data_IF_956715628965
#
_entry.id   IF_956715628965
#
_cell.length_a   1.000
_cell.length_b   1.000
_cell.length_c   1.000
_cell.angle_alpha   90.00
_cell.angle_beta   90.00
_cell.angle_gamma   90.00
#
_symmetry.space_group_name_H-M   'P 1'
#
loop_
_entity.id
_entity.type
_entity.pdbx_description
1 polymer ?
#
# COMPACT_ATOMS: atom_id res chain seq x y z
N UNK A 1 -35.89 -62.87 -72.95
CA UNK A 1 -37.05 -61.92 -73.88
C UNK A 1 -37.15 -61.02 -72.65
N UNK A 2 -36.23 -59.74 -72.84
CA UNK A 2 -37.06 -58.35 -72.73
C UNK A 2 -37.29 -58.38 -74.20
N UNK A 3 -38.35 -57.67 -74.03
CA UNK A 3 -39.07 -57.84 -75.31
C UNK A 3 -38.74 -56.47 -75.95
N UNK A 4 -38.26 -56.65 -77.42
CA UNK A 4 -37.86 -55.25 -77.86
C UNK A 4 -38.54 -54.56 -78.04
N UNK A 5 -40.34 -54.08 -77.82
CA UNK A 5 -40.41 -53.21 -78.01
C UNK A 5 -40.68 -52.89 -76.35
N UNK A 6 -40.07 -53.08 -75.41
CA UNK A 6 -39.42 -52.19 -74.00
C UNK A 6 -38.43 -51.28 -74.01
N UNK A 7 -37.34 -52.18 -74.78
CA UNK A 7 -35.62 -51.42 -75.05
C UNK A 7 -36.51 -50.46 -76.40
N UNK A 8 -37.36 -49.86 -77.32
CA UNK A 8 -37.32 -49.51 -78.29
C UNK A 8 -37.76 -47.89 -77.77
N UNK A 9 -39.01 -48.52 -76.35
CA UNK A 9 -40.00 -47.26 -75.32
C UNK A 9 -39.09 -46.59 -74.85
N UNK A 10 -38.45 -46.97 -73.99
CA UNK A 10 -37.42 -46.60 -73.37
C UNK A 10 -36.17 -45.95 -73.88
N UNK A 11 -35.56 -46.09 -75.21
CA UNK A 11 -35.20 -45.34 -76.02
C UNK A 11 -35.60 -43.77 -76.49
N UNK A 12 -36.92 -44.28 -76.75
CA UNK A 12 -38.07 -43.11 -77.64
C UNK A 12 -38.49 -42.40 -76.38
N UNK A 13 -38.47 -43.03 -75.64
CA UNK A 13 -39.25 -42.01 -74.11
C UNK A 13 -38.44 -41.72 -72.42
N UNK A 14 -37.44 -42.65 -72.33
CA UNK A 14 -36.43 -42.65 -71.19
C UNK A 14 -35.55 -41.81 -71.10
N UNK A 15 -34.52 -41.54 -72.35
CA UNK A 15 -33.76 -40.78 -72.93
C UNK A 15 -33.88 -39.25 -72.82
N UNK A 16 -34.86 -39.32 -73.78
CA UNK A 16 -35.42 -37.31 -73.92
C UNK A 16 -35.40 -37.07 -72.08
N UNK A 17 -36.31 -38.27 -71.15
CA UNK A 17 -36.79 -37.46 -70.48
C UNK A 17 -35.23 -37.03 -69.07
N UNK A 18 -34.45 -38.32 -69.26
CA UNK A 18 -33.13 -38.55 -68.61
C UNK A 18 -32.48 -36.36 -69.17
N UNK A 19 -31.83 -36.68 -70.36
CA UNK A 19 -31.92 -35.36 -70.73
C UNK A 19 -32.26 -34.23 -70.23
N UNK A 20 -33.75 -33.84 -70.08
CA UNK A 20 -34.00 -33.41 -69.86
C UNK A 20 -33.75 -32.67 -68.14
N UNK A 21 -33.87 -33.52 -67.23
CA UNK A 21 -33.21 -33.80 -66.11
C UNK A 21 -31.79 -32.94 -66.00
N UNK A 22 -30.90 -33.86 -67.13
CA UNK A 22 -29.53 -33.09 -66.86
C UNK A 22 -29.72 -31.94 -67.12
N UNK A 23 -30.14 -31.49 -68.08
CA UNK A 23 -30.26 -29.66 -68.61
C UNK A 23 -30.65 -28.94 -67.56
N UNK A 24 -31.70 -29.59 -66.91
CA UNK A 24 -32.51 -28.78 -65.46
C UNK A 24 -31.39 -28.95 -64.85
N UNK A 25 -30.40 -29.67 -64.24
CA UNK A 25 -29.65 -29.61 -63.16
C UNK A 25 -28.58 -28.88 -63.70
N UNK A 26 -28.05 -28.96 -64.57
CA UNK A 26 -27.02 -28.44 -65.12
C UNK A 26 -27.13 -26.83 -65.18
N UNK A 27 -28.26 -26.24 -65.75
CA UNK A 27 -29.01 -25.17 -65.54
C UNK A 27 -28.88 -24.41 -64.05
N UNK A 28 -29.11 -24.92 -63.12
CA UNK A 28 -29.65 -24.68 -61.61
C UNK A 28 -27.76 -24.92 -61.07
N UNK A 29 -27.01 -25.26 -61.50
CA UNK A 29 -26.39 -25.70 -61.31
C UNK A 29 -24.93 -24.27 -61.91
N UNK A 30 -25.29 -23.93 -62.96
CA UNK A 30 -24.17 -23.05 -63.70
C UNK A 30 -24.91 -21.38 -63.38
N UNK A 31 -26.20 -21.37 -62.86
CA UNK A 31 -27.07 -20.39 -61.97
C UNK A 31 -26.15 -19.95 -60.76
N UNK A 32 -26.11 -21.10 -59.64
CA UNK A 32 -25.64 -20.99 -58.37
C UNK A 32 -23.95 -20.53 -58.17
N UNK A 33 -23.48 -21.18 -59.57
CA UNK A 33 -21.43 -20.61 -59.62
C UNK A 33 -21.24 -19.78 -60.58
N UNK A 34 -22.09 -19.01 -61.49
CA UNK A 34 -22.03 -17.83 -61.97
C UNK A 34 -22.17 -16.69 -60.93
N UNK A 35 -23.37 -17.22 -60.02
CA UNK A 35 -23.70 -15.78 -58.44
C UNK A 35 -22.27 -16.43 -57.70
N UNK A 36 -21.60 -17.26 -57.52
CA UNK A 36 -20.65 -17.33 -56.49
C UNK A 36 -19.24 -16.62 -57.14
N UNK A 37 -19.16 -16.58 -58.64
CA UNK A 37 -18.18 -16.03 -59.46
C UNK A 37 -18.33 -14.57 -59.66
N UNK A 38 -19.36 -13.87 -59.39
CA UNK A 38 -19.75 -12.53 -59.34
C UNK A 38 -18.91 -11.85 -58.17
N UNK A 39 -19.21 -12.84 -56.84
CA UNK A 39 -18.47 -12.28 -55.78
C UNK A 39 -16.81 -12.48 -55.53
N UNK A 40 -16.70 -12.29 -56.23
CA UNK A 40 -14.78 -12.41 -56.60
C UNK A 40 -14.54 -13.89 -56.05
N UNK A 41 -15.02 -15.20 -55.90
CA UNK A 41 -14.38 -16.46 -55.60
C UNK A 41 -13.63 -16.24 -56.75
N UNK A 42 -11.88 -16.18 -56.80
CA UNK A 42 -11.62 -16.91 -58.06
C UNK A 42 -11.58 -18.30 -58.27
N UNK A 43 -12.01 -19.44 -57.76
CA UNK A 43 -12.08 -20.57 -57.74
C UNK A 43 -13.90 -20.92 -58.36
N UNK A 44 -14.56 -19.99 -58.04
CA UNK A 44 -16.20 -20.18 -59.00
C UNK A 44 -15.54 -20.24 -60.19
N UNK A 45 -14.89 -18.76 -61.00
CA UNK A 45 -14.69 -18.84 -62.38
C UNK A 45 -14.13 -20.35 -63.26
N UNK A 46 -13.39 -20.98 -62.62
CA UNK A 46 -13.18 -22.14 -62.69
C UNK A 46 -13.80 -23.10 -62.87
N UNK A 47 -15.18 -23.21 -62.07
CA UNK A 47 -15.88 -24.06 -62.09
C UNK A 47 -17.07 -23.71 -63.37
N UNK A 48 -17.07 -22.91 -63.50
CA UNK A 48 -18.00 -21.62 -64.22
C UNK A 48 -17.45 -22.41 -65.95
N UNK A 49 -16.43 -22.47 -65.81
CA UNK A 49 -15.45 -23.26 -67.32
C UNK A 49 -15.83 -24.29 -67.51
N UNK A 50 -15.45 -25.21 -66.21
CA UNK A 50 -16.16 -26.65 -66.04
C UNK A 50 -17.50 -27.33 -66.65
N UNK A 51 -18.81 -26.40 -66.11
CA UNK A 51 -20.03 -26.13 -66.83
C UNK A 51 -19.96 -25.70 -67.88
N UNK A 52 -19.35 -24.49 -68.46
CA UNK A 52 -19.78 -24.66 -70.07
C UNK A 52 -18.85 -25.75 -70.66
N UNK A 53 -17.97 -26.78 -70.61
CA UNK A 53 -17.57 -27.46 -71.56
C UNK A 53 -18.78 -29.24 -71.15
N UNK A 54 -19.27 -28.78 -70.11
CA UNK A 54 -19.92 -29.78 -69.68
C UNK A 54 -21.31 -29.74 -70.44
N UNK A 55 -22.00 -28.50 -70.41
CA UNK A 55 -22.96 -28.25 -71.68
C UNK A 55 -23.11 -28.00 -72.84
N UNK A 56 -21.69 -28.33 -73.53
CA UNK A 56 -21.61 -28.12 -74.63
C UNK A 56 -21.23 -29.77 -74.99
N UNK A 57 -20.91 -30.52 -74.18
CA UNK A 57 -20.50 -31.79 -74.20
C UNK A 57 -21.86 -32.38 -74.59
N UNK A 58 -22.79 -32.09 -73.56
CA UNK A 58 -24.34 -32.73 -73.56
C UNK A 58 -25.00 -31.91 -75.22
N UNK A 59 -24.74 -30.78 -75.17
CA UNK A 59 -25.38 -30.68 -77.02
C UNK A 59 -25.04 -31.11 -77.93
N UNK A 60 -23.94 -31.71 -78.15
CA UNK A 60 -23.39 -32.52 -78.84
C UNK A 60 -23.92 -34.10 -78.97
N UNK A 61 -24.00 -34.83 -77.61
CA UNK A 61 -25.01 -36.23 -77.10
C UNK A 61 -26.02 -35.97 -77.90
N UNK A 62 -26.66 -34.26 -77.66
CA UNK A 62 -28.13 -34.23 -78.63
C UNK A 62 -28.53 -34.23 -79.41
N UNK A 63 -27.40 -33.33 -79.93
CA UNK A 63 -27.32 -33.01 -81.98
C UNK A 63 -26.91 -34.81 -82.01
N UNK A 64 -26.15 -35.87 -82.03
CA UNK A 64 -25.48 -37.05 -81.99
C UNK A 64 -27.00 -38.11 -81.93
N UNK A 65 -27.93 -37.69 -81.14
CA UNK A 65 -29.35 -38.42 -81.21
C UNK A 65 -29.72 -37.99 -81.92
N UNK A 66 -30.00 -36.70 -82.75
CA UNK A 66 -30.80 -36.22 -83.59
C UNK A 66 -30.09 -36.58 -84.95
N UNK A 67 -29.49 -37.29 -85.10
CA UNK A 67 -28.60 -37.77 -86.35
C UNK A 67 -28.33 -36.75 -86.91
N UNK A 68 -27.98 -35.19 -86.39
CA UNK A 68 -26.54 -34.41 -87.30
C UNK A 68 -25.34 -35.36 -87.32
N UNK A 69 -24.86 -35.97 -88.48
CA UNK A 69 -23.16 -36.57 -88.69
C UNK A 69 -23.11 -37.49 -87.62
N UNK A 70 -22.06 -38.37 -88.49
CA UNK A 70 -21.39 -39.19 -87.27
C UNK A 70 -20.89 -38.94 -86.36
N UNK A 71 -21.26 -38.53 -85.29
CA UNK A 71 -20.44 -37.41 -83.93
C UNK A 71 -20.24 -38.68 -82.94
N UNK A 72 -20.38 -40.19 -83.17
CA UNK A 72 -21.01 -40.83 -81.62
C UNK A 72 -19.70 -41.47 -80.94
N UNK A 73 -18.83 -41.31 -81.20
CA UNK A 73 -17.46 -41.83 -81.05
C UNK A 73 -16.70 -40.72 -79.89
N UNK A 74 -16.62 -39.03 -80.12
CA UNK A 74 -16.34 -37.75 -79.87
C UNK A 74 -16.89 -37.80 -78.34
N UNK A 75 -17.88 -37.95 -78.01
CA UNK A 75 -18.87 -37.66 -77.15
C UNK A 75 -18.26 -38.22 -75.69
N UNK A 76 -18.11 -39.64 -75.83
CA UNK A 76 -17.23 -40.29 -74.85
C UNK A 76 -16.13 -39.94 -74.29
N UNK A 77 -15.29 -39.74 -75.03
CA UNK A 77 -13.84 -39.11 -74.78
C UNK A 77 -13.76 -37.78 -74.28
N UNK A 78 -14.72 -36.69 -74.98
CA UNK A 78 -15.15 -35.01 -74.02
C UNK A 78 -15.67 -35.47 -72.98
N UNK A 79 -16.67 -36.34 -72.52
CA UNK A 79 -17.20 -36.36 -71.25
C UNK A 79 -15.99 -36.83 -70.14
N UNK A 80 -15.11 -37.88 -71.12
CA UNK A 80 -14.31 -38.26 -69.87
C UNK A 80 -12.80 -37.38 -69.53
N UNK A 81 -12.64 -36.42 -70.00
CA UNK A 81 -12.16 -35.44 -70.17
C UNK A 81 -12.37 -34.22 -69.47
N UNK A 82 -13.70 -34.19 -69.50
CA UNK A 82 -14.44 -33.49 -68.60
C UNK A 82 -14.53 -33.48 -67.10
N UNK A 83 -14.56 -34.59 -66.78
CA UNK A 83 -14.42 -35.34 -65.33
C UNK A 83 -13.52 -35.15 -64.66
N UNK A 84 -12.10 -35.48 -65.73
CA UNK A 84 -11.21 -35.71 -64.96
C UNK A 84 -10.45 -34.07 -64.82
N UNK A 85 -10.90 -33.10 -65.76
CA UNK A 85 -10.52 -32.06 -65.33
C UNK A 85 -11.15 -31.20 -63.99
N UNK A 86 -12.38 -31.76 -64.01
CA UNK A 86 -13.28 -31.36 -62.78
C UNK A 86 -12.45 -31.73 -61.56
N UNK A 87 -12.25 -33.06 -61.36
CA UNK A 87 -11.59 -33.84 -60.62
C UNK A 87 -10.28 -33.14 -59.83
N UNK A 88 -9.48 -32.52 -60.87
CA UNK A 88 -7.93 -31.81 -60.69
C UNK A 88 -8.65 -30.53 -60.17
N UNK A 89 -9.49 -29.82 -60.51
CA UNK A 89 -10.36 -28.36 -60.57
C UNK A 89 -10.73 -28.79 -58.86
N UNK A 90 -11.12 -29.44 -58.23
CA UNK A 90 -11.71 -29.54 -57.49
C UNK A 90 -10.36 -30.29 -56.44
N UNK A 91 -9.89 -31.04 -56.71
CA UNK A 91 -8.90 -31.29 -55.66
C UNK A 91 -7.69 -30.38 -55.22
N UNK A 92 -7.38 -29.11 -56.24
CA UNK A 92 -6.56 -27.88 -56.21
C UNK A 92 -7.34 -27.15 -55.41
N UNK A 93 -8.78 -27.07 -55.11
CA UNK A 93 -9.66 -26.28 -54.43
C UNK A 93 -9.88 -27.34 -53.16
N UNK A 94 -10.20 -27.87 -52.55
CA UNK A 94 -9.98 -28.63 -51.50
C UNK A 94 -8.60 -28.13 -50.98
N UNK A 95 -7.68 -28.59 -51.67
CA UNK A 95 -6.17 -28.62 -51.14
C UNK A 95 -6.27 -26.91 -50.27
N UNK A 96 -6.69 -25.92 -51.26
CA UNK A 96 -6.32 -24.90 -51.05
C UNK A 96 -6.75 -24.11 -49.87
N UNK A 97 -8.36 -24.71 -49.67
CA UNK A 97 -9.14 -24.69 -48.41
C UNK A 97 -8.64 -25.34 -47.29
N UNK A 98 -8.03 -26.46 -47.45
CA UNK A 98 -7.58 -27.28 -46.40
C UNK A 98 -6.66 -26.52 -45.74
N UNK A 99 -5.69 -25.74 -46.60
CA UNK A 99 -3.98 -25.39 -46.00
C UNK A 99 -4.50 -24.32 -45.37
N UNK A 100 -5.58 -23.20 -45.68
CA UNK A 100 -6.48 -21.98 -45.68
C UNK A 100 -6.63 -22.01 -44.18
N UNK A 101 -7.63 -22.87 -44.16
CA UNK A 101 -8.13 -23.40 -42.58
C UNK A 101 -6.59 -23.88 -41.40
N UNK A 102 -5.80 -24.92 -41.89
CA UNK A 102 -4.27 -24.95 -41.39
C UNK A 102 -3.99 -23.91 -40.83
N UNK A 103 -3.23 -22.98 -41.49
CA UNK A 103 -3.01 -21.47 -41.20
C UNK A 103 -3.75 -20.47 -40.24
N UNK A 104 -4.83 -20.76 -40.94
CA UNK A 104 -5.88 -19.58 -39.17
C UNK A 104 -6.29 -20.74 -38.20
N UNK A 105 -6.26 -21.86 -38.42
CA UNK A 105 -5.97 -22.99 -36.81
C UNK A 105 -4.62 -22.61 -36.14
N UNK A 106 -3.74 -22.77 -37.01
CA UNK A 106 -2.60 -22.22 -36.10
C UNK A 106 -1.98 -20.98 -36.08
N UNK A 107 -2.32 -20.18 -36.69
CA UNK A 107 -2.69 -18.73 -36.38
C UNK A 107 -3.25 -18.50 -34.41
N UNK A 108 -4.38 -19.13 -34.52
CA UNK A 108 -5.29 -18.45 -33.57
C UNK A 108 -4.65 -19.39 -32.75
N UNK A 109 -4.40 -20.74 -32.62
CA UNK A 109 -3.50 -21.50 -31.79
C UNK A 109 -2.12 -21.20 -31.17
N UNK A 110 -1.52 -19.95 -31.82
CA UNK A 110 -0.34 -19.16 -31.67
C UNK A 110 -0.73 -18.13 -30.51
N UNK A 111 -2.16 -17.23 -31.05
CA UNK A 111 -2.75 -16.48 -30.03
C UNK A 111 -2.73 -16.36 -28.99
N UNK A 112 -3.48 -17.79 -28.86
CA UNK A 112 -4.27 -18.02 -27.55
C UNK A 112 -3.20 -18.68 -26.57
N UNK A 113 -2.14 -19.18 -26.84
CA UNK A 113 -0.87 -20.04 -26.16
C UNK A 113 -0.08 -18.57 -25.67
N UNK A 114 0.26 -17.46 -26.83
CA UNK A 114 1.14 -16.20 -26.16
C UNK A 114 0.29 -15.91 -25.06
N UNK A 115 -1.64 -15.18 -25.31
CA UNK A 115 -2.65 -14.68 -24.63
C UNK A 115 -2.43 -15.79 -22.80
N UNK A 116 -2.62 -16.77 -23.09
CA UNK A 116 -2.53 -17.91 -21.75
C UNK A 116 -1.06 -17.39 -21.21
N UNK A 117 0.49 -17.47 -21.23
CA UNK A 117 1.78 -17.21 -21.10
C UNK A 117 1.40 -15.90 -20.48
N UNK A 118 1.07 -14.65 -21.27
CA UNK A 118 0.78 -13.45 -20.78
C UNK A 118 0.08 -13.28 -19.41
N UNK A 119 -1.33 -14.12 -19.85
CA UNK A 119 -1.76 -14.37 -18.29
C UNK A 119 -1.52 -14.48 -17.23
N UNK A 120 -0.25 -16.23 -17.14
CA UNK A 120 0.22 -16.63 -16.23
C UNK A 120 1.40 -15.67 -15.70
N UNK A 121 1.91 -15.10 -16.62
CA UNK A 121 2.89 -14.23 -16.11
C UNK A 121 2.29 -12.86 -15.15
N UNK A 122 1.35 -12.64 -15.64
CA UNK A 122 0.60 -11.70 -15.19
C UNK A 122 0.20 -11.83 -13.44
N UNK A 123 -0.45 -13.29 -13.58
CA UNK A 123 -1.26 -13.87 -12.48
C UNK A 123 0.01 -13.96 -11.27
N UNK A 124 1.56 -14.39 -11.94
CA UNK A 124 2.48 -14.46 -11.06
C UNK A 124 3.35 -13.23 -10.91
N UNK A 125 3.35 -12.76 -11.25
CA UNK A 125 3.44 -11.27 -10.62
C UNK A 125 2.44 -10.60 -9.41
N UNK A 126 1.23 -10.46 -9.82
CA UNK A 126 0.31 -10.29 -8.91
C UNK A 126 0.78 -11.16 -7.42
N UNK A 127 0.72 -12.07 -7.50
CA UNK A 127 0.94 -13.19 -6.49
C UNK A 127 1.97 -12.99 -5.66
N UNK A 128 2.86 -12.70 -6.37
CA UNK A 128 4.13 -12.39 -6.00
C UNK A 128 4.51 -10.78 -5.34
N UNK A 129 3.86 -9.53 -5.51
CA UNK A 129 3.45 -8.48 -4.96
C UNK A 129 2.28 -8.49 -4.37
N UNK A 130 1.14 -9.70 -4.13
CA UNK A 130 0.00 -9.45 -2.87
C UNK A 130 1.22 -10.29 -1.87
N UNK A 131 1.80 -11.72 -2.05
CA UNK A 131 2.81 -11.92 -1.22
C UNK A 131 3.67 -10.94 -0.16
N UNK A 132 4.59 -10.18 -1.12
CA UNK A 132 5.45 -9.30 -0.27
C UNK A 132 4.76 -8.30 0.10
N UNK A 133 3.39 -7.48 -0.25
CA UNK A 133 2.54 -6.35 0.48
C UNK A 133 1.92 -6.94 1.86
N UNK A 134 1.64 -8.16 1.67
CA UNK A 134 1.04 -8.98 2.81
C UNK A 134 1.88 -9.92 4.10
N UNK A 135 2.94 -9.85 3.48
CA UNK A 135 4.15 -10.66 4.52
C UNK A 135 5.37 -9.00 5.23
N UNK A 136 4.89 -8.17 4.66
CA UNK A 136 5.84 -7.10 5.01
C UNK A 136 5.88 -7.11 6.84
N UNK A 137 6.68 -6.50 7.47
CA UNK A 137 6.94 -6.27 8.84
C UNK A 137 5.81 -5.27 9.14
N UNK A 138 6.24 -4.11 8.16
CA UNK A 138 5.53 -2.57 8.66
C UNK A 138 4.07 -2.69 7.90
N UNK A 139 3.52 -1.94 8.42
CA UNK A 139 2.59 -1.51 8.18
C UNK A 139 2.39 -0.51 6.92
N UNK A 140 1.60 -0.99 5.54
CA UNK A 140 2.11 -1.01 4.40
C UNK A 140 0.35 -0.35 3.96
N UNK A 141 0.11 0.89 3.85
CA UNK A 141 -1.28 0.97 3.47
C UNK A 141 -1.30 2.66 2.70
N UNK A 142 -2.70 2.54 1.85
CA UNK A 142 -2.41 3.38 0.75
C UNK A 142 -4.06 4.39 1.32
N UNK A 143 -4.14 5.74 0.71
CA UNK A 143 -5.33 6.70 1.15
C UNK A 143 -5.57 7.17 -0.08
N UNK A 144 -6.98 7.44 0.12
CA UNK A 144 -7.34 8.28 -0.65
C UNK A 144 -7.19 9.77 -0.77
N UNK A 145 -8.13 10.87 -1.90
CA UNK A 145 -7.89 11.81 -1.58
C UNK A 145 -8.32 12.78 -0.03
N UNK A 146 -9.08 11.90 0.15
CA UNK A 146 -9.55 12.55 1.96
C UNK A 146 -8.72 12.18 2.94
N UNK A 147 -8.07 11.43 3.09
CA UNK A 147 -7.03 10.65 3.74
C UNK A 147 -7.51 9.46 4.68
N UNK A 148 -8.81 8.78 3.86
CA UNK A 148 -9.07 7.70 3.91
C UNK A 148 -8.34 6.20 3.62
N UNK A 149 -8.36 5.14 4.25
CA UNK A 149 -7.86 3.96 4.40
C UNK A 149 -8.57 2.92 2.60
N UNK A 150 -7.73 3.52 1.66
CA UNK A 150 -8.09 2.60 0.40
C UNK A 150 -7.79 1.02 0.79
N UNK A 151 -6.10 0.82 1.36
CA UNK A 151 -5.89 -0.36 1.20
C UNK A 151 -4.96 -0.62 2.86
N UNK A 152 -4.77 -2.09 2.85
CA UNK A 152 -3.69 -2.35 4.24
C UNK A 152 -3.42 -3.32 4.08
N UNK A 153 -1.74 -3.52 4.89
CA UNK A 153 -1.92 -5.19 4.98
C UNK A 153 -1.95 -5.83 5.73
N UNK A 154 -2.04 -7.20 5.98
CA UNK A 154 -2.78 -7.90 7.14
C UNK A 154 -1.56 -6.98 8.64
N UNK A 155 -0.09 -7.02 8.77
CA UNK A 155 0.67 -6.36 9.65
C UNK A 155 -0.25 -5.17 10.32
N UNK A 156 -0.93 -4.56 9.95
CA UNK A 156 -2.03 -4.18 10.88
C UNK A 156 -2.35 -4.73 11.84
N UNK A 157 -3.14 -5.76 11.87
CA UNK A 157 -3.40 -6.92 12.67
C UNK A 157 -2.86 -7.57 13.54
N UNK A 158 -1.53 -7.95 13.35
CA UNK A 158 0.18 -8.34 14.18
C UNK A 158 0.62 -7.33 15.15
N UNK A 159 0.52 -6.01 14.63
CA UNK A 159 0.78 -4.89 15.07
C UNK A 159 0.19 -3.65 16.09
N UNK A 160 -1.25 -3.63 15.53
CA UNK A 160 -2.36 -2.77 16.31
C UNK A 160 -3.48 -3.47 16.49
N UNK A 161 -3.68 -4.95 16.10
CA UNK A 161 -4.91 -5.85 16.69
C UNK A 161 -6.22 -5.57 15.93
N UNK A 162 -6.26 -4.78 14.78
CA UNK A 162 -7.40 -3.97 14.14
C UNK A 162 -7.38 -5.22 13.10
N UNK A 163 -8.38 -5.36 12.37
CA UNK A 163 -9.12 -6.42 11.01
C UNK A 163 -8.94 -5.13 9.97
N UNK A 164 -8.18 -5.42 8.99
CA UNK A 164 -8.20 -4.58 7.41
C UNK A 164 -9.87 -3.97 7.30
N UNK A 165 -10.56 -4.89 7.59
CA UNK A 165 -11.84 -4.48 6.50
C UNK A 165 -12.40 -3.43 7.68
N UNK A 166 -11.87 -3.38 8.72
CA UNK A 166 -12.71 -1.92 10.01
C UNK A 166 -11.95 -0.75 9.74
N UNK A 167 -10.93 -0.70 9.18
CA UNK A 167 -9.99 0.23 8.88
C UNK A 167 -10.16 1.22 7.14
N UNK A 168 -10.88 0.11 6.16
CA UNK A 168 -10.98 0.91 4.86
C UNK A 168 -12.25 1.41 5.28
N UNK A 169 -12.27 2.77 4.00
CA UNK A 169 -12.97 4.17 4.15
C UNK A 169 -12.69 4.77 5.71
N UNK A 170 -12.18 4.26 6.69
CA UNK A 170 -12.19 4.99 8.07
C UNK A 170 -10.78 6.64 7.46
N UNK A 171 -10.83 7.27 7.75
CA UNK A 171 -10.21 8.45 8.05
C UNK A 171 -8.73 8.21 8.81
N UNK A 172 -7.67 8.33 8.18
CA UNK A 172 -6.00 7.79 9.21
C UNK A 172 -5.81 8.33 10.33
N UNK A 173 -6.70 9.56 10.42
CA UNK A 173 -6.57 10.48 11.46
C UNK A 173 -7.60 9.86 13.00
N UNK A 174 -8.10 8.92 12.71
CA UNK A 174 -9.13 8.12 13.59
C UNK A 174 -8.02 6.86 13.91
N UNK A 175 -7.41 6.46 13.65
CA UNK A 175 -5.79 5.45 14.36
C UNK A 175 -5.07 6.15 14.90
N UNK A 176 -5.04 7.84 15.42
CA UNK A 176 -4.15 8.14 16.37
C UNK A 176 -4.55 8.12 17.21
N UNK A 177 -3.53 7.47 18.24
CA UNK A 177 -3.77 7.69 19.87
C UNK A 177 -3.93 8.82 20.46
N UNK A 178 -5.11 9.27 21.55
CA UNK A 178 -5.33 10.74 22.03
C UNK A 178 -5.92 9.98 23.53
N UNK A 179 -5.15 10.53 24.28
CA UNK A 179 -5.04 10.69 26.06
C UNK A 179 -6.18 11.06 26.34
N UNK A 180 -6.43 12.60 25.75
CA UNK A 180 -7.28 13.06 26.56
C UNK A 180 -8.71 14.30 25.21
N UNK A 181 -9.87 14.39 25.86
CA UNK A 181 -10.37 14.93 24.53
C UNK A 181 -10.47 15.81 23.97
N UNK A 182 -9.59 17.29 24.89
CA UNK A 182 -9.01 18.26 25.23
C UNK A 182 -7.76 18.28 23.69
N UNK A 183 -6.96 17.31 23.65
CA UNK A 183 -5.93 17.14 22.85
C UNK A 183 -6.18 15.99 21.15
N UNK A 184 -7.89 16.40 21.26
CA UNK A 184 -8.00 14.99 20.41
C UNK A 184 -7.79 16.05 19.13
N UNK A 185 -8.47 17.20 19.24
CA UNK A 185 -8.45 18.48 18.13
C UNK A 185 -7.26 18.24 17.94
N UNK A 186 -6.01 18.81 18.64
CA UNK A 186 -4.86 19.66 18.07
C UNK A 186 -3.74 18.38 17.33
N UNK A 187 -3.78 17.22 17.83
CA UNK A 187 -3.02 16.27 17.43
C UNK A 187 -3.38 15.38 16.06
N UNK A 188 -4.80 15.79 15.75
CA UNK A 188 -5.58 15.41 14.45
C UNK A 188 -5.38 16.92 13.42
N UNK A 189 -5.29 17.94 14.24
CA UNK A 189 -5.00 18.87 13.09
C UNK A 189 -3.54 18.94 12.20
N UNK A 190 -2.72 18.43 13.70
CA UNK A 190 -1.07 18.30 13.21
C UNK A 190 -0.49 17.30 12.47
N UNK A 191 -1.12 16.22 12.34
CA UNK A 191 -1.11 15.43 11.61
C UNK A 191 -1.87 15.32 10.02
N UNK A 192 -3.21 15.92 9.67
CA UNK A 192 -3.58 16.40 9.06
C UNK A 192 -2.87 16.62 7.97
N UNK A 193 -2.00 17.92 9.01
CA UNK A 193 -1.37 19.32 8.25
C UNK A 193 -0.04 18.69 7.21
N UNK A 194 0.65 17.69 8.14
CA UNK A 194 1.37 16.80 7.29
C UNK A 194 1.14 15.82 6.43
N UNK A 195 -0.16 15.65 6.54
CA UNK A 195 -1.01 14.35 5.31
C UNK A 195 -0.99 15.78 4.35
N UNK A 196 -1.62 16.86 3.95
CA UNK A 196 -1.81 18.18 3.19
C UNK A 196 -0.74 18.42 2.63
N UNK A 197 0.62 18.51 3.47
CA UNK A 197 1.82 18.75 2.96
C UNK A 197 2.37 17.65 2.61
N UNK A 198 2.37 16.29 2.85
CA UNK A 198 2.72 14.99 1.83
C UNK A 198 1.94 15.32 0.60
N UNK A 199 1.03 15.51 0.38
CA UNK A 199 0.07 15.79 -0.67
C UNK A 199 0.40 16.90 -1.82
N UNK A 200 0.82 18.18 -1.28
CA UNK A 200 0.92 18.98 -1.82
C UNK A 200 2.23 19.16 -2.23
N UNK A 201 3.23 18.62 -1.41
CA UNK A 201 4.61 19.29 -1.72
C UNK A 201 5.10 18.22 -3.08
N UNK A 202 4.28 17.13 -3.02
CA UNK A 202 4.63 15.74 -3.31
C UNK A 202 5.83 15.54 -3.05
N UNK A 203 6.30 15.19 -1.98
CA UNK A 203 7.67 15.02 -1.54
C UNK A 203 7.30 14.08 -0.32
N UNK A 204 8.36 13.09 -0.03
CA UNK A 204 8.09 11.51 0.94
C UNK A 204 8.34 12.92 2.56
N UNK A 205 7.34 12.73 3.16
CA UNK A 205 7.24 13.51 4.76
C UNK A 205 7.17 12.14 6.06
N UNK A 206 7.82 12.67 6.62
CA UNK A 206 8.26 11.24 7.30
C UNK A 206 8.06 11.75 8.87
N UNK A 207 7.33 11.41 9.71
CA UNK A 207 6.92 11.72 11.37
C UNK A 207 6.96 10.63 12.42
N UNK A 208 7.04 10.73 13.49
CA UNK A 208 6.71 9.65 14.57
C UNK A 208 4.70 10.04 15.04
N UNK A 209 4.17 9.02 15.26
CA UNK A 209 2.89 9.22 15.94
C UNK A 209 2.42 8.14 16.71
N UNK A 210 2.19 8.34 18.07
CA UNK A 210 1.28 7.00 18.83
C UNK A 210 -0.54 6.37 18.07
N UNK A 211 0.20 5.41 17.37
CA UNK A 211 -1.70 4.79 17.01
C UNK A 211 -2.50 4.03 18.02
N UNK A 212 -3.21 3.83 18.42
CA UNK A 212 -4.38 3.48 18.69
C UNK A 212 -3.92 1.86 18.54
N UNK A 213 -4.33 0.73 19.39
CA UNK A 213 -4.66 -0.48 19.16
C UNK A 213 -5.87 -0.75 19.42
N UNK A 214 -6.42 -2.22 19.72
CA UNK A 214 -7.79 -2.32 19.79
C UNK A 214 -8.13 -2.77 20.83
N UNK A 215 -6.52 -2.57 21.84
CA UNK A 215 -6.63 -2.28 23.63
C UNK A 215 -7.07 -0.81 24.03
N UNK A 216 -7.26 -0.12 22.61
CA UNK A 216 -6.91 1.57 23.37
C UNK A 216 -5.37 1.69 24.03
N UNK A 217 -4.40 0.99 23.21
CA UNK A 217 -2.96 1.52 24.00
C UNK A 217 -2.40 1.97 22.47
N UNK A 218 -1.73 3.30 23.33
CA UNK A 218 -0.66 3.84 22.39
C UNK A 218 0.83 2.96 22.01
N UNK A 219 0.94 3.15 20.67
CA UNK A 219 1.85 2.27 20.04
C UNK A 219 2.56 3.05 19.18
N UNK A 220 3.67 3.94 19.49
CA UNK A 220 4.33 4.56 18.82
C UNK A 220 5.26 4.22 17.72
N UNK A 221 4.75 4.84 16.28
CA UNK A 221 4.81 4.58 14.89
C UNK A 221 5.95 5.26 14.41
N UNK A 222 6.82 4.82 13.57
CA UNK A 222 7.01 5.97 12.19
C UNK A 222 6.90 5.85 11.53
N UNK A 223 5.72 6.91 10.46
CA UNK A 223 5.05 7.25 9.50
C UNK A 223 5.78 7.78 8.67
N UNK A 224 5.66 6.59 7.32
CA UNK A 224 6.71 8.08 6.15
C UNK A 224 5.25 7.66 5.29
N UNK A 225 5.19 8.63 4.60
CA UNK A 225 4.53 9.43 3.97
C UNK A 225 4.56 9.72 2.47
N UNK A 226 4.02 8.85 0.58
CA UNK A 226 4.52 9.47 -0.37
C UNK A 226 3.26 9.61 -1.35
N UNK A 227 3.23 10.73 -2.25
CA UNK A 227 2.72 10.89 -2.59
C UNK A 227 2.66 10.22 -4.19
N UNK A 228 1.78 9.47 -5.03
CA UNK A 228 1.87 8.55 -6.26
C UNK A 228 0.26 9.04 -6.99
N UNK A 229 0.98 9.93 -8.13
CA UNK A 229 0.01 10.13 -9.36
C UNK A 229 -0.24 8.92 -10.13
N UNK A 230 -1.57 8.52 -9.85
CA UNK A 230 -1.92 7.41 -11.06
C UNK A 230 -3.80 8.04 -11.94
N UNK A 231 -2.66 8.00 -13.40
CA UNK A 231 -3.74 8.46 -14.56
C UNK A 231 -5.31 9.16 -14.03
N UNK A 232 -5.52 10.53 -13.42
CA UNK A 232 -5.90 11.41 -13.09
C UNK A 232 -6.44 11.29 -11.25
N UNK A 233 -6.01 10.56 -10.16
CA UNK A 233 -6.17 10.78 -9.11
C UNK A 233 -4.46 10.58 -8.65
N UNK A 234 -4.28 10.96 -7.15
CA UNK A 234 -3.10 10.98 -6.11
C UNK A 234 -3.92 10.07 -5.48
N UNK A 235 -2.68 8.96 -4.93
CA UNK A 235 -3.07 8.16 -3.71
C UNK A 235 -1.91 8.49 -2.75
N UNK A 236 -2.17 8.67 -1.46
CA UNK A 236 -1.05 8.57 -0.90
C UNK A 236 -0.86 7.11 -0.31
N UNK A 237 1.01 7.03 -0.24
CA UNK A 237 1.12 5.89 -0.19
C UNK A 237 1.83 5.83 1.16
N UNK A 238 1.76 5.16 2.63
CA UNK A 238 2.18 5.05 3.18
C UNK A 238 2.66 3.89 4.07
N UNK A 239 3.87 3.75 4.26
CA UNK A 239 4.33 2.76 5.53
C UNK A 239 4.53 3.16 7.05
N UNK A 240 3.56 2.67 7.95
CA UNK A 240 4.09 2.44 9.63
C UNK A 240 4.84 1.46 10.25
N UNK A 241 6.61 1.76 10.60
CA UNK A 241 7.20 1.05 10.66
C UNK A 241 7.47 0.94 12.70
N UNK A 242 7.82 -0.09 13.44
CA UNK A 242 7.91 0.35 14.61
C UNK A 242 9.21 0.77 14.74
N UNK A 243 9.17 2.16 15.75
CA UNK A 243 10.44 2.34 15.79
C UNK A 243 11.42 1.65 16.80
N UNK A 244 12.83 1.05 16.66
CA UNK A 244 13.54 0.34 16.86
C UNK A 244 13.81 0.52 18.46
N UNK A 245 13.37 -0.53 19.13
CA UNK A 245 13.94 -0.41 20.30
C UNK A 245 15.09 -0.50 20.52
N UNK A 246 15.38 0.38 21.98
CA UNK A 246 16.86 0.26 22.46
C UNK A 246 17.18 -1.33 22.96
N UNK A 247 17.43 -2.49 22.09
CA UNK A 247 17.61 -3.69 23.28
C UNK A 247 18.59 -3.45 23.50
N UNK A 248 19.79 -3.06 23.45
CA UNK A 248 20.64 -2.95 24.43
C UNK A 248 20.17 -2.74 25.66
N UNK A 249 18.98 -1.98 26.11
CA UNK A 249 18.18 -1.85 27.70
C UNK A 249 18.36 -3.07 28.37
N UNK A 250 17.87 -4.31 27.37
CA UNK A 250 17.65 -4.95 28.32
C UNK A 250 19.35 -6.09 28.71
N UNK A 251 19.84 -5.42 28.43
CA UNK A 251 21.10 -6.17 28.99
C UNK A 251 21.96 -5.16 29.78
N UNK A 252 21.30 -3.50 29.79
CA UNK A 252 22.16 -2.56 30.82
C UNK A 252 21.52 -3.00 32.29
N UNK A 253 22.86 -3.24 32.55
CA UNK A 253 22.55 -3.17 34.20
C UNK A 253 22.73 -1.44 35.18
N UNK A 254 23.46 -1.17 34.43
CA UNK A 254 23.76 0.41 34.80
C UNK A 254 24.12 1.19 33.86
N UNK A 255 23.48 2.58 33.71
CA UNK A 255 23.79 3.41 32.93
C UNK A 255 23.95 5.02 33.36
N UNK A 256 25.01 5.95 33.05
CA UNK A 256 25.38 6.88 33.41
C UNK A 256 25.59 7.94 32.38
N UNK A 257 25.11 9.33 32.59
CA UNK A 257 25.29 10.62 31.35
C UNK A 257 25.59 11.86 31.83
N UNK A 258 26.66 12.39 32.17
CA UNK A 258 26.45 13.82 32.37
C UNK A 258 26.01 14.71 31.13
N UNK A 259 25.49 16.14 31.18
CA UNK A 259 24.82 16.83 30.41
C UNK A 259 25.32 18.47 30.89
N UNK A 260 25.57 19.28 29.96
CA UNK A 260 26.12 20.16 30.15
C UNK A 260 25.12 21.45 28.76
N UNK A 261 24.06 21.49 29.56
CA UNK A 261 23.32 22.48 28.64
C UNK A 261 23.44 24.13 28.37
N UNK A 262 23.10 24.53 27.31
CA UNK A 262 22.91 26.10 27.05
C UNK A 262 21.96 26.44 27.64
N UNK A 263 21.29 27.57 27.50
CA UNK A 263 20.07 28.03 28.03
C UNK A 263 18.89 27.67 26.75
N UNK A 264 19.23 26.77 26.08
CA UNK A 264 17.91 26.19 24.99
C UNK A 264 16.96 25.36 25.78
N UNK A 265 16.03 25.63 25.36
CA UNK A 265 14.30 25.06 25.69
C UNK A 265 14.10 24.17 24.60
N UNK A 266 15.02 24.02 23.52
CA UNK A 266 14.68 22.90 22.80
C UNK A 266 15.45 21.60 23.03
N UNK A 267 16.66 21.83 23.41
CA UNK A 267 17.55 20.68 23.85
C UNK A 267 16.78 20.46 25.40
N UNK A 268 16.18 20.77 26.11
CA UNK A 268 15.50 20.84 27.36
C UNK A 268 14.81 19.40 26.97
N UNK A 269 13.85 19.74 25.94
CA UNK A 269 12.94 18.64 25.68
C UNK A 269 13.99 17.32 25.16
N UNK A 270 14.66 17.48 24.50
CA UNK A 270 15.38 16.34 23.79
C UNK A 270 16.22 15.44 24.77
N UNK A 271 16.69 15.90 26.02
CA UNK A 271 17.37 15.59 27.02
C UNK A 271 16.46 14.80 27.73
N UNK A 272 15.73 15.41 27.91
CA UNK A 272 14.20 14.79 29.08
C UNK A 272 13.41 13.55 28.16
N UNK A 273 13.44 13.70 26.79
CA UNK A 273 12.77 12.49 26.17
C UNK A 273 13.97 11.14 26.30
N UNK A 274 15.45 11.91 26.27
CA UNK A 274 16.37 10.41 26.10
C UNK A 274 16.35 9.85 27.13
N UNK A 275 16.95 10.99 28.29
CA UNK A 275 16.88 9.75 29.30
C UNK A 275 16.04 9.46 30.52
N UNK A 276 15.03 9.65 29.74
CA UNK A 276 13.25 9.10 29.83
C UNK A 276 12.57 7.78 29.46
N UNK A 277 13.64 7.88 27.92
CA UNK A 277 12.89 6.91 27.18
C UNK A 277 13.07 5.45 27.93
N UNK A 278 14.11 5.41 28.91
CA UNK A 278 14.18 3.49 29.57
C UNK A 278 13.06 3.62 30.56
N UNK A 279 12.62 4.26 30.80
CA UNK A 279 11.37 4.44 31.87
C UNK A 279 9.95 3.44 31.18
N UNK A 280 9.81 3.71 30.14
CA UNK A 280 8.73 3.38 29.31
C UNK A 280 8.49 2.12 29.51
N UNK A 281 9.72 1.50 29.59
CA UNK A 281 10.34 -0.26 29.59
C UNK A 281 9.83 -0.76 31.13
N UNK A 282 10.33 -0.20 32.22
CA UNK A 282 10.70 -0.24 33.15
C UNK A 282 9.05 0.30 34.36
N UNK A 283 8.17 0.94 33.77
CA UNK A 283 7.20 1.36 34.92
C UNK A 283 5.79 1.62 33.43
N UNK A 284 4.82 1.71 34.32
CA UNK A 284 3.95 1.90 33.16
C UNK A 284 3.91 3.26 32.49
N UNK A 285 3.66 3.59 31.09
CA UNK A 285 3.60 4.40 30.62
C UNK A 285 2.90 5.71 30.92
N UNK A 286 1.93 5.87 31.27
CA UNK A 286 1.28 7.13 32.01
C UNK A 286 2.09 7.26 32.98
N UNK A 287 2.82 6.32 33.83
CA UNK A 287 4.13 7.27 35.09
C UNK A 287 5.41 7.66 34.41
N UNK A 288 5.56 7.01 33.25
CA UNK A 288 6.44 7.15 32.51
C UNK A 288 6.96 8.61 32.00
N UNK A 289 5.70 8.87 31.27
CA UNK A 289 5.19 10.04 30.40
C UNK A 289 4.85 11.11 31.45
N UNK A 290 4.71 10.85 32.78
CA UNK A 290 4.74 11.77 33.98
C UNK A 290 6.01 12.33 34.18
N UNK A 291 6.57 11.31 34.39
CA UNK A 291 8.19 11.72 35.08
C UNK A 291 8.73 12.31 33.80
N UNK A 292 8.79 12.17 32.63
CA UNK A 292 9.28 12.90 31.64
C UNK A 292 8.55 14.08 31.45
N UNK A 293 7.67 14.44 31.55
CA UNK A 293 6.51 15.89 32.11
C UNK A 293 6.99 16.66 33.07
N UNK A 294 7.30 15.88 34.33
CA UNK A 294 7.92 16.38 35.84
C UNK A 294 9.16 16.94 35.28
N UNK A 295 10.17 16.00 34.65
CA UNK A 295 11.50 16.28 34.55
C UNK A 295 12.01 17.49 33.53
N UNK A 296 11.22 17.34 32.43
CA UNK A 296 11.33 18.74 31.76
C UNK A 296 11.22 19.62 32.55
N UNK A 297 10.21 19.72 33.13
CA UNK A 297 9.64 21.32 33.51
C UNK A 297 10.54 21.55 34.62
N UNK A 298 11.43 20.52 35.64
CA UNK A 298 12.80 20.97 36.25
C UNK A 298 13.60 21.23 35.32
N UNK A 299 14.18 21.08 34.36
CA UNK A 299 15.34 21.76 33.50
C UNK A 299 14.82 23.00 33.07
N UNK A 300 13.36 23.30 32.51
CA UNK A 300 12.87 24.15 31.81
C UNK A 300 12.90 25.68 33.18
N UNK A 301 12.64 25.26 34.34
CA UNK A 301 13.03 26.04 35.36
C UNK A 301 14.40 26.35 35.67
N UNK A 302 15.27 25.48 35.57
CA UNK A 302 16.74 25.29 35.72
C UNK A 302 16.89 26.77 34.76
N UNK A 303 16.44 26.54 33.67
CA UNK A 303 16.94 27.21 31.91
C UNK A 303 16.36 29.03 32.90
N UNK A 304 14.93 28.82 33.51
CA UNK A 304 13.84 30.50 32.91
C UNK A 304 14.17 31.19 34.30
N UNK A 305 14.05 30.37 35.41
CA UNK A 305 13.99 30.96 36.53
C UNK A 305 15.25 30.43 37.33
N UNK A 306 16.45 29.68 37.31
CA UNK A 306 17.83 29.61 37.67
C UNK A 306 19.03 30.49 36.87
N UNK A 307 19.19 30.39 35.45
CA UNK A 307 20.15 30.81 34.99
C UNK A 307 19.60 32.29 34.49
N UNK A 308 18.59 32.17 33.51
CA UNK A 308 17.75 33.61 32.80
C UNK A 308 17.30 34.71 34.27
N UNK A 309 17.60 34.10 35.09
CA UNK A 309 16.53 34.60 36.31
C UNK A 309 15.35 35.52 36.01
N UNK A 310 14.54 34.96 34.99
CA UNK A 310 13.13 35.06 34.72
C UNK A 310 12.33 35.04 36.11
N UNK A 311 12.00 35.95 37.17
CA UNK A 311 10.50 35.32 37.66
C UNK A 311 9.62 34.85 37.41
N UNK A 312 8.83 34.35 38.44
CA UNK A 312 6.96 33.47 38.32
C UNK A 312 6.33 34.72 37.80
N UNK A 313 6.44 36.08 38.50
CA UNK A 313 5.78 37.41 38.02
C UNK A 313 5.66 37.74 36.73
N UNK A 314 7.16 37.88 36.17
CA UNK A 314 7.41 38.35 35.00
C UNK A 314 7.24 37.48 33.84
N UNK A 315 7.51 36.01 34.34
CA UNK A 315 6.81 35.24 33.12
C UNK A 315 5.28 35.69 33.15
N UNK A 316 4.41 35.35 34.60
CA UNK A 316 2.46 35.62 34.02
C UNK A 316 2.54 36.86 32.99
N UNK A 317 3.12 37.98 33.68
CA UNK A 317 2.87 39.52 32.82
C UNK A 317 3.42 39.06 31.58
N UNK A 318 4.07 38.69 31.04
CA UNK A 318 4.86 38.57 29.61
C UNK A 318 4.53 37.46 29.02
N UNK A 319 3.87 36.92 29.24
CA UNK A 319 2.99 35.49 28.83
C UNK A 319 1.52 36.62 27.95
N UNK A 320 0.77 37.23 29.03
CA UNK A 320 -0.35 38.09 29.05
C UNK A 320 -0.23 38.84 28.03
N UNK A 321 0.40 39.21 27.93
CA UNK A 321 0.72 40.57 26.87
C UNK A 321 1.52 39.60 25.63
N UNK A 322 1.64 38.43 25.92
CA UNK A 322 2.43 37.83 24.50
C UNK A 322 3.74 38.19 24.21
N UNK A 323 4.32 39.01 25.02
CA UNK A 323 5.95 39.22 24.96
C UNK A 323 6.91 38.46 25.43
N UNK A 324 6.26 37.02 26.25
CA UNK A 324 7.89 36.71 26.70
C UNK A 324 8.49 36.19 26.02
N UNK A 325 8.43 35.42 25.00
CA UNK A 325 9.68 35.54 23.07
C UNK A 325 10.55 36.30 23.79
N UNK A 326 10.28 37.67 23.54
CA UNK A 326 11.01 38.98 23.31
C UNK A 326 11.99 38.79 24.52
N UNK A 327 11.26 38.96 26.44
CA UNK A 327 12.19 38.84 27.33
C UNK A 327 12.75 37.89 27.15
N UNK A 328 12.57 36.90 27.32
CA UNK A 328 13.61 35.15 26.74
C UNK A 328 14.78 35.88 26.10
N UNK A 329 14.43 36.36 24.89
CA UNK A 329 15.71 36.37 24.31
C UNK A 329 16.63 37.71 25.01
N UNK A 330 15.73 38.80 25.70
CA UNK A 330 16.97 40.12 26.19
C UNK A 330 17.87 39.30 27.15
N UNK A 331 17.19 38.21 27.71
CA UNK A 331 17.91 37.58 28.71
C UNK A 331 18.81 37.01 28.14
N UNK A 332 18.56 36.27 27.26
CA UNK A 332 19.88 35.20 26.16
C UNK A 332 21.02 35.74 25.93
N UNK A 333 20.85 37.05 25.51
CA UNK A 333 21.77 38.04 25.22
C UNK A 333 22.50 39.12 26.21
N UNK A 334 21.86 39.00 28.14
CA UNK A 334 22.36 39.40 28.88
C UNK A 334 24.13 38.92 29.23
N UNK A 335 25.38 39.55 29.04
CA UNK A 335 26.30 38.91 29.74
C UNK A 335 26.44 38.28 31.36
N UNK A 336 25.31 38.72 31.71
CA UNK A 336 25.21 38.52 33.60
C UNK A 336 24.75 36.82 33.25
N UNK A 337 24.04 36.09 32.27
CA UNK A 337 22.91 35.61 32.42
C UNK A 337 23.56 34.41 31.19
N UNK A 338 24.06 35.19 30.35
CA UNK A 338 23.92 34.04 28.81
C UNK A 338 25.01 32.84 29.14
N UNK A 339 25.95 33.15 29.72
CA UNK A 339 27.08 31.77 29.71
C UNK A 339 26.59 31.13 30.80
N UNK A 340 25.67 31.12 31.75
CA UNK A 340 25.06 30.07 32.10
C UNK A 340 24.53 28.97 31.90
N UNK A 341 25.36 27.64 32.77
CA UNK A 341 25.03 26.46 32.32
C UNK A 341 23.76 25.56 33.23
N UNK A 342 22.80 24.81 32.62
CA UNK A 342 21.99 23.85 33.04
C UNK A 342 23.14 22.16 33.24
N UNK A 343 24.02 21.58 34.14
CA UNK A 343 23.98 20.37 34.56
C UNK A 343 22.79 19.62 35.00
N UNK A 344 23.10 18.19 33.81
CA UNK A 344 21.76 17.28 34.41
C UNK A 344 22.93 15.97 34.09
N UNK A 345 22.82 15.81 35.41
CA UNK A 345 23.02 14.35 35.67
C UNK A 345 22.00 12.79 35.61
N UNK A 346 22.78 11.90 35.28
CA UNK A 346 21.56 10.80 34.78
C UNK A 346 22.11 9.54 35.08
N UNK A 347 21.39 8.70 36.10
CA UNK A 347 21.55 7.53 36.64
C UNK A 347 20.48 6.60 36.37
N UNK A 348 20.80 5.23 35.86
CA UNK A 348 19.81 4.75 35.71
C UNK A 348 20.25 3.32 36.29
N UNK A 349 19.64 2.33 36.98
CA UNK A 349 19.89 1.14 37.36
C UNK A 349 18.40 0.02 37.41
N UNK A 350 18.95 -1.37 37.59
CA UNK A 350 17.74 -2.33 37.77
C UNK A 350 16.77 -1.75 39.10
N UNK A 351 17.13 -0.97 39.75
CA UNK A 351 16.70 -0.68 41.13
C UNK A 351 15.58 0.65 40.85
N UNK A 352 16.47 1.65 40.22
CA UNK A 352 16.07 3.11 40.30
C UNK A 352 16.89 4.01 39.26
N UNK A 353 15.63 5.14 38.70
CA UNK A 353 16.39 6.12 37.75
C UNK A 353 16.30 7.60 38.73
N UNK A 354 17.75 8.17 38.64
CA UNK A 354 18.12 9.01 39.38
C UNK A 354 18.47 10.22 38.30
N UNK A 355 18.04 11.47 38.79
CA UNK A 355 18.12 12.50 37.69
C UNK A 355 18.82 13.76 38.46
N UNK A 356 19.58 14.49 38.47
CA UNK A 356 20.28 15.90 39.19
C UNK A 356 20.27 16.85 38.09
N UNK A 357 19.32 17.63 38.46
CA UNK A 357 20.13 19.22 37.89
C UNK A 357 20.09 20.37 38.46
N UNK A 358 20.49 20.89 38.20
CA UNK A 358 22.08 22.04 38.93
C UNK A 358 21.99 23.12 38.01
N UNK A 359 21.27 24.72 38.19
CA UNK A 359 21.55 25.63 37.73
C UNK A 359 22.59 26.44 38.29
N UNK A 360 23.29 27.57 37.69
CA UNK A 360 24.33 28.39 37.99
C UNK A 360 23.52 29.52 38.53
N UNK A 361 21.79 29.47 38.81
CA UNK A 361 21.46 30.72 39.42
C UNK A 361 21.47 31.17 41.18
N UNK A 362 20.92 31.40 41.33
CA UNK A 362 20.96 32.06 42.90
C UNK A 362 20.04 31.28 43.60
N UNK A 363 19.09 30.70 43.18
CA UNK A 363 18.70 29.49 43.91
C UNK A 363 16.92 29.93 44.35
N UNK A 364 16.44 29.00 44.98
CA UNK A 364 14.96 29.46 45.96
C UNK A 364 14.64 28.85 46.88
N UNK A 365 13.98 29.25 47.96
CA UNK A 365 13.65 29.11 48.97
C UNK A 365 12.52 27.82 48.78
N UNK A 366 12.74 26.48 48.63
CA UNK A 366 12.02 25.53 48.94
C UNK A 366 10.95 25.19 49.79
N UNK A 367 11.53 25.30 51.02
CA UNK A 367 10.86 24.79 51.92
C UNK A 367 8.92 24.78 52.37
N UNK A 368 8.56 26.04 51.75
CA UNK A 368 7.41 25.74 51.17
C UNK A 368 6.53 25.61 50.57
N UNK A 369 7.64 24.49 49.39
CA UNK A 369 6.58 23.81 48.18
C UNK A 369 6.66 23.01 48.61
N UNK A 370 7.39 21.98 49.60
CA UNK A 370 8.03 20.46 49.33
C UNK A 370 6.71 19.88 50.87
N UNK A 371 6.55 21.74 51.49
CA UNK A 371 6.38 21.04 52.72
C UNK A 371 4.31 21.36 53.15
N UNK A 372 3.81 21.61 52.33
CA UNK A 372 2.23 21.71 52.26
C UNK A 372 1.66 21.09 51.63
N UNK A 373 0.34 20.43 52.22
CA UNK A 373 -0.78 19.60 51.82
C UNK A 373 -0.75 19.61 50.02
N UNK A 374 -0.76 18.40 49.53
CA UNK A 374 -1.05 18.66 47.95
C UNK A 374 -2.30 19.46 47.69
N UNK A 375 -3.23 19.41 48.73
CA UNK A 375 -4.44 19.87 48.96
C UNK A 375 -4.69 21.29 48.59
N UNK A 376 -3.69 21.61 49.59
CA UNK A 376 -3.49 23.60 49.78
C UNK A 376 -3.09 24.03 48.58
N UNK A 377 -1.63 23.22 47.98
CA UNK A 377 -1.62 24.41 46.36
C UNK A 377 -2.04 24.63 45.25
N UNK A 378 -3.31 23.25 45.33
CA UNK A 378 -4.27 24.02 44.45
C UNK A 378 -5.39 24.85 44.67
N UNK A 379 -5.50 25.42 45.80
CA UNK A 379 -6.53 26.89 46.16
C UNK A 379 -5.80 28.02 45.66
N UNK A 380 -4.52 28.47 45.35
CA UNK A 380 -4.31 30.13 45.60
C UNK A 380 -3.54 30.60 44.20
N UNK A 381 -3.00 29.25 43.39
CA UNK A 381 -1.69 29.77 42.17
C UNK A 381 -1.67 29.14 41.22
N UNK A 382 -3.31 29.19 39.94
CA UNK A 382 -3.42 28.06 39.20
C UNK A 382 -2.51 27.80 38.20
N UNK A 383 -1.55 28.57 37.80
CA UNK A 383 -0.38 28.16 36.84
C UNK A 383 0.91 28.49 36.70
N UNK A 384 1.38 28.58 37.83
CA UNK A 384 3.29 28.70 38.12
C UNK A 384 3.71 27.50 39.09
N UNK A 385 2.49 26.29 39.61
CA UNK A 385 3.12 25.02 40.58
C UNK A 385 2.98 24.15 40.02
N UNK A 386 2.02 23.97 38.73
CA UNK A 386 1.76 22.67 38.64
C UNK A 386 2.77 22.21 38.02
N UNK A 387 3.88 22.55 37.35
CA UNK A 387 5.08 21.34 36.90
C UNK A 387 5.90 21.09 38.40
N UNK A 388 6.17 21.59 39.66
CA UNK A 388 6.39 21.25 40.57
C UNK A 388 5.97 20.21 41.01
N UNK A 389 4.48 20.35 41.19
CA UNK A 389 3.53 19.80 41.46
C UNK A 389 3.33 18.37 41.03
N UNK A 390 3.38 17.62 39.33
CA UNK A 390 4.02 16.98 38.80
C UNK A 390 5.26 16.16 38.74
N UNK A 391 5.92 16.70 39.42
CA UNK A 391 7.21 16.42 39.62
C UNK A 391 7.35 15.56 41.39
N UNK A 392 6.69 16.41 42.00
CA UNK A 392 6.50 15.54 43.29
C UNK A 392 5.50 14.46 43.70
N UNK A 393 4.20 14.54 42.16
CA UNK A 393 3.53 13.16 42.13
C UNK A 393 4.11 12.04 40.99
N UNK A 394 5.05 12.73 41.02
CA UNK A 394 5.85 10.79 39.90
C UNK A 394 6.89 10.20 39.80
N UNK A 395 7.80 11.56 41.09
CA UNK A 395 8.92 10.81 41.75
C UNK A 395 8.82 10.40 43.11
N UNK A 396 9.66 9.03 43.51
CA UNK A 396 9.44 9.16 44.99
C UNK A 396 10.39 9.81 46.03
N UNK A 397 10.96 10.40 45.31
CA UNK A 397 11.95 11.65 46.19
C UNK A 397 12.65 12.45 45.51
N UNK A 398 12.36 13.67 46.04
CA UNK A 398 12.71 14.90 45.66
C UNK A 398 13.46 16.01 46.68
N UNK A 399 14.10 15.52 46.33
CA UNK A 399 15.23 16.88 47.16
C UNK A 399 16.32 17.91 46.66
N UNK A 400 16.26 19.15 46.98
CA UNK A 400 16.81 20.40 47.15
C UNK A 400 17.48 20.65 48.01
N UNK A 401 19.24 21.04 46.86
CA UNK A 401 20.13 21.12 48.30
C UNK A 401 19.18 22.75 49.22
N UNK A 402 19.98 23.03 50.30
CA UNK A 402 19.98 24.64 50.90
C UNK A 402 19.64 25.79 50.10
N UNK A 403 20.69 26.08 48.98
CA UNK A 403 20.44 26.97 48.20
C UNK A 403 19.07 27.01 47.27
N UNK A 404 18.60 25.79 46.72
CA UNK A 404 17.64 25.61 46.19
C UNK A 404 17.79 25.73 44.64
N UNK A 405 19.07 25.80 44.29
CA UNK A 405 20.20 25.28 43.01
C UNK A 405 20.21 24.07 42.24
N UNK A 406 19.99 23.36 42.98
CA UNK A 406 20.10 21.78 42.76
C UNK A 406 18.78 20.81 43.15
N UNK A 407 18.58 19.89 42.42
CA UNK A 407 17.62 19.54 42.65
C UNK A 407 17.36 17.84 42.58
N UNK A 408 17.30 16.93 43.56
CA UNK A 408 17.49 15.31 43.10
C UNK A 408 16.64 15.02 42.74
N UNK A 409 15.79 14.33 41.74
CA UNK A 409 14.64 13.06 41.86
C UNK A 409 15.27 12.01 41.43
N UNK A 410 14.27 10.99 42.09
CA UNK A 410 14.29 9.42 42.41
C UNK A 410 13.49 9.17 42.13
N UNK A 411 13.22 7.80 41.42
CA UNK A 411 12.35 7.05 41.16
C UNK A 411 12.80 5.79 41.17
N UNK A 412 12.35 4.54 41.94
CA UNK A 412 12.47 3.86 42.46
C UNK A 412 11.20 2.86 41.75
N UNK A 413 11.81 1.64 41.29
CA UNK A 413 11.08 0.38 40.38
C UNK A 413 11.09 -0.88 42.06
N UNK A 414 9.84 -0.87 41.82
CA UNK A 414 9.54 -2.26 42.70
C UNK A 414 9.88 -3.96 41.90
N UNK A 415 10.75 -4.08 42.83
CA UNK A 415 11.88 -5.41 42.54
C UNK A 415 10.81 -5.87 40.66
N UNK A 416 11.75 -5.29 40.11
CA UNK A 416 11.34 -6.01 38.86
C UNK A 416 12.18 -7.32 39.11
N UNK A 417 11.63 -8.73 39.20
CA UNK A 417 12.21 -9.64 38.58
C UNK A 417 12.52 -9.97 37.79
N UNK A 418 13.94 -10.18 37.40
CA UNK A 418 14.68 -10.40 36.11
C UNK A 418 14.05 -10.93 35.16
N UNK A 419 13.43 -10.01 33.95
CA UNK A 419 12.57 -11.47 33.00
C UNK A 419 13.08 -12.87 33.14
N UNK A 420 12.33 -13.77 33.89
CA UNK A 420 12.64 -15.06 33.62
C UNK A 420 13.06 -15.81 33.25
N UNK A 421 14.49 -16.33 32.94
CA UNK A 421 15.28 -16.70 31.61
C UNK A 421 15.08 -17.80 31.32
N UNK A 422 13.76 -18.46 31.10
CA UNK A 422 13.50 -20.04 31.06
C UNK A 422 12.12 -20.61 30.60
N UNK A 423 11.48 -19.14 29.52
CA UNK A 423 9.95 -20.15 29.54
C UNK A 423 10.20 -19.73 27.65
N UNK A 424 11.38 -19.30 27.48
CA UNK A 424 11.37 -19.34 25.77
C UNK A 424 12.31 -19.79 25.16
N UNK A 425 13.00 -20.55 25.01
CA UNK A 425 14.43 -21.68 25.04
C UNK A 425 13.36 -23.03 24.47
N UNK A 426 12.56 -23.64 24.63
CA UNK A 426 11.60 -24.87 25.06
C UNK A 426 10.87 -25.09 23.43
N UNK A 427 11.02 -23.65 23.01
CA UNK A 427 9.82 -24.27 21.08
C UNK A 427 10.76 -23.75 20.48
N UNK A 428 12.03 -23.77 20.23
CA UNK A 428 12.99 -23.47 18.95
C UNK A 428 14.09 -24.55 18.53
N UNK A 429 13.73 -25.57 19.33
CA UNK A 429 14.59 -27.42 19.29
C UNK A 429 13.66 -28.30 18.37
N UNK A 430 12.70 -27.75 17.50
CA UNK A 430 12.16 -29.31 16.93
C UNK A 430 12.06 -27.93 15.50
N UNK A 431 12.91 -27.90 14.44
CA UNK A 431 12.73 -28.36 13.29
C UNK A 431 14.29 -28.44 12.42
#
# INVERSE_FOLDING_TARGET
LVSETGFSYYVKFGIPIVLLHILIAFGYGLYRTLGAARRRFYAARLTVVGFLLFGAAISFEIAGYLKFGDMAGYVEESFLVFVVLFMISMSVHFNHLHRSRERSVRKLTERMLRLTRARNEAERAERKYLHLFENSPDIIFSLDEDFKFLSVNRSVRDRLGFQVKQLIGLPFQDLIFVRDESSRFIRREVVKEKLLKARNEKRSVQFKVDLRTRMEQPREMLVRLSCVDLDDRYILFGTASSVPEDELLRYTRTESKHFVLDNNLNVAELISERITAPLFHLISGPEAAGARMGLREIIVNAIEHGNLNITADEKSRSLADSTYMRLFNERLRDPRYRNRKVIVDYELTAEHARYVVTDEGGGFEHSQVTGGSIQDLNRENLLHGRGILITLQQFDRVNYNAKGNRVELIRTFANAEPPDQNQDIVSATRL
#
